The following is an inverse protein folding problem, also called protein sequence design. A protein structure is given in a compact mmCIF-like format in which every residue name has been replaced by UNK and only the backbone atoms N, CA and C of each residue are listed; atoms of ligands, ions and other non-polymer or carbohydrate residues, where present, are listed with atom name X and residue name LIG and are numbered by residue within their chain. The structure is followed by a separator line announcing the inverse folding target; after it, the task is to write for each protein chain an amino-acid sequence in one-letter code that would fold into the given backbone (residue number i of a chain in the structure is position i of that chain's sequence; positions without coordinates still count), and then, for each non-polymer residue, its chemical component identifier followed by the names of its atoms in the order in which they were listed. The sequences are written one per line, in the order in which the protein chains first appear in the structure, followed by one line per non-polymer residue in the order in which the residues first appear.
data_IF_975094172787
#
_entry.id   IF_975094172787
#
_cell.length_a   1.000
_cell.length_b   1.000
_cell.length_c   1.000
_cell.angle_alpha   90.00
_cell.angle_beta   90.00
_cell.angle_gamma   90.00
#
_symmetry.space_group_name_H-M   'P 1'
#
loop_
_entity.id
_entity.type
_entity.pdbx_description
1 polymer ?
#
# COMPACT_ATOMS: atom_id res chain seq x y z
N UNK A 1 2.33 -4.25 -19.16
CA UNK A 1 1.09 -4.20 -18.18
C UNK A 1 1.50 -4.27 -16.45
N UNK A 2 2.47 -4.80 -16.28
CA UNK A 2 2.92 -5.04 -15.01
C UNK A 2 3.48 -3.71 -14.41
N UNK A 3 4.13 -2.81 -15.24
CA UNK A 3 5.29 -1.64 -14.97
C UNK A 3 4.61 -0.23 -14.71
N UNK A 4 2.99 -0.32 -15.04
CA UNK A 4 1.73 0.81 -14.95
C UNK A 4 1.65 0.63 -13.14
N UNK A 5 1.96 -0.01 -12.45
CA UNK A 5 1.44 -0.16 -10.63
C UNK A 5 2.68 -0.12 -10.71
N UNK A 6 3.65 -0.18 -10.50
CA UNK A 6 5.12 0.40 -10.15
C UNK A 6 5.43 1.66 -10.15
N UNK A 7 5.53 2.26 -11.55
CA UNK A 7 5.91 3.19 -11.75
C UNK A 7 4.73 4.48 -11.57
N UNK A 8 3.67 4.09 -11.33
CA UNK A 8 2.65 5.04 -11.18
C UNK A 8 2.07 4.86 -9.42
N UNK A 9 2.88 3.96 -8.82
CA UNK A 9 2.99 4.20 -7.44
C UNK A 9 3.48 5.24 -7.00
N UNK A 10 2.80 5.60 -5.81
CA UNK A 10 3.75 6.94 -5.12
C UNK A 10 3.74 6.34 -3.53
N UNK A 11 5.01 6.39 -3.68
CA UNK A 11 5.31 6.13 -1.82
C UNK A 11 5.02 6.93 -0.68
N UNK A 12 4.92 7.94 -1.09
CA UNK A 12 3.96 9.54 -0.39
C UNK A 12 2.67 9.77 -0.60
N UNK A 13 1.96 9.09 -1.13
CA UNK A 13 0.43 8.87 -0.96
C UNK A 13 0.13 8.10 -0.03
N UNK A 14 -0.91 8.38 0.61
CA UNK A 14 -1.02 7.81 1.81
C UNK A 14 -2.58 6.63 1.49
N UNK A 15 -2.84 6.54 0.32
CA UNK A 15 -4.13 6.02 -0.67
C UNK A 15 -3.40 5.10 -1.21
N UNK A 16 -2.20 5.36 -2.08
CA UNK A 16 -1.21 4.39 -2.42
C UNK A 16 -0.71 3.44 -1.39
N UNK A 17 -0.16 3.62 -0.37
CA UNK A 17 0.30 2.95 0.83
C UNK A 17 -0.76 2.10 1.44
N UNK A 18 -1.65 2.93 1.99
CA UNK A 18 -2.96 2.02 2.90
C UNK A 18 -3.36 0.85 1.87
N UNK A 19 -2.76 1.02 0.11
CA UNK A 19 -4.11 -0.19 -0.42
C UNK A 19 -2.96 -1.07 -1.03
N UNK A 20 -1.22 -0.70 -0.69
CA UNK A 20 -0.25 -1.50 -0.53
C UNK A 20 0.24 -2.16 1.12
N UNK A 21 -0.51 -1.64 2.00
CA UNK A 21 -0.71 -2.69 3.46
C UNK A 21 -2.11 -3.43 3.11
N UNK A 22 -3.00 -3.31 2.15
CA UNK A 22 -4.66 -4.07 2.27
C UNK A 22 -3.74 -5.28 1.47
N UNK A 23 -3.62 -5.18 0.20
CA UNK A 23 -2.53 -6.36 -0.68
C UNK A 23 -1.40 -6.73 0.09
N UNK A 24 -0.52 -6.41 0.79
CA UNK A 24 -0.13 -7.37 1.48
C UNK A 24 -0.35 -8.00 2.92
N UNK A 25 -1.54 -7.89 3.69
CA UNK A 25 -2.48 -8.64 4.34
C UNK A 25 -3.31 -9.56 4.01
N UNK A 26 -3.67 -9.45 2.70
CA UNK A 26 -4.15 -10.42 1.90
C UNK A 26 -3.02 -11.03 1.40
N UNK A 27 -2.45 -11.54 0.56
CA UNK A 27 -1.51 -11.92 0.40
C UNK A 27 -0.63 -12.67 1.58
N UNK A 28 -0.56 -12.52 2.26
CA UNK A 28 -0.12 -13.01 3.87
C UNK A 28 -1.07 -13.72 3.91
N UNK A 29 -2.32 -13.95 3.98
CA UNK A 29 -3.17 -14.81 4.15
C UNK A 29 -3.17 -15.87 2.82
N UNK A 30 -2.92 -15.42 1.72
CA UNK A 30 -2.91 -16.53 0.90
C UNK A 30 -2.07 -17.88 0.78
N UNK A 31 -0.29 -17.27 1.56
CA UNK A 31 0.33 -17.58 1.66
C UNK A 31 0.35 -18.84 2.80
N UNK A 32 -0.56 -18.08 3.91
CA UNK A 32 -0.88 -19.03 4.66
C UNK A 32 -1.94 -20.36 4.69
N UNK A 33 -2.24 -20.75 3.44
CA UNK A 33 -3.45 -21.39 2.90
C UNK A 33 -4.74 -20.69 2.88
N UNK A 34 -5.37 -19.46 3.01
CA UNK A 34 -6.34 -19.05 3.60
C UNK A 34 -6.93 -18.90 1.89
N UNK A 35 -7.96 -18.56 1.69
CA UNK A 35 -8.53 -18.56 0.47
C UNK A 35 -8.93 -16.51 0.82
N UNK A 36 -8.82 -15.87 0.00
CA UNK A 36 -8.66 -14.76 -0.13
C UNK A 36 -8.21 -14.02 -1.57
N UNK A 37 -9.56 -12.75 -1.94
CA UNK A 37 -9.94 -12.80 -2.90
C UNK A 37 -8.77 -11.23 -3.35
N UNK A 38 -7.15 -11.98 -3.67
CA UNK A 38 -6.63 -10.52 -3.92
C UNK A 38 -7.09 -10.20 -5.40
N UNK A 39 -7.53 -10.87 -6.45
CA UNK A 39 -7.93 -9.96 -7.94
C UNK A 39 -8.53 -8.62 -7.25
N UNK A 40 -9.73 -9.15 -6.79
CA UNK A 40 -10.63 -7.73 -5.98
C UNK A 40 -9.87 -6.64 -5.78
N UNK A 41 -8.85 -6.86 -4.44
CA UNK A 41 -7.98 -6.00 -3.46
C UNK A 41 -7.51 -5.41 -4.72
N UNK A 42 -6.47 -5.90 -5.34
CA UNK A 42 -5.48 -5.37 -6.37
C UNK A 42 -5.98 -4.50 -7.58
N UNK A 43 -7.50 -4.81 -7.86
CA UNK A 43 -8.42 -4.30 -8.99
C UNK A 43 -9.19 -2.87 -8.55
N UNK A 44 -9.03 -2.44 -7.24
CA UNK A 44 -9.35 -1.88 -6.28
C UNK A 44 -8.24 -0.86 -6.18
N UNK A 45 -7.57 -0.59 -6.76
CA UNK A 45 -6.52 0.14 -6.35
C UNK A 45 -6.77 2.04 -7.10
N UNK A 46 -6.33 2.57 -5.81
CA UNK A 46 -6.00 4.19 -6.08
C UNK A 46 -5.17 4.70 -7.27
N UNK A 47 -4.19 3.65 -8.03
CA UNK A 47 -3.02 4.37 -8.59
C UNK A 47 -4.12 5.14 -10.22
N UNK A 48 -3.23 5.98 -10.54
CA UNK A 48 -3.75 6.75 -11.94
C UNK A 48 -3.94 6.11 -13.01
N UNK A 49 -4.96 5.76 -13.55
CA UNK A 49 -5.46 5.08 -14.89
C UNK A 49 -5.77 4.08 -14.56
N UNK A 50 -6.11 3.60 -13.46
CA UNK A 50 -6.55 2.51 -11.98
C UNK A 50 -6.41 1.13 -13.06
N UNK A 51 -4.58 0.99 -13.28
CA UNK A 51 -4.30 -0.57 -13.51
C UNK A 51 -4.96 -2.19 -13.14
N UNK A 52 -5.11 -2.83 -14.26
CA UNK A 52 -5.91 -3.99 -13.53
C UNK A 52 -4.85 -5.22 -13.65
N UNK A 53 -5.21 -5.95 -12.85
CA UNK A 53 -4.59 -7.62 -13.03
C UNK A 53 -4.94 -8.02 -13.55
N UNK A 54 -4.29 -8.65 -14.63
CA UNK A 54 -4.24 -9.48 -16.35
C UNK A 54 -4.19 -11.05 -15.32
N UNK A 55 -2.99 -10.99 -15.04
CA UNK A 55 -2.67 -12.44 -14.66
C UNK A 55 -2.05 -12.67 -13.22
N UNK A 56 -3.19 -13.18 -12.31
CA UNK A 56 -2.45 -13.64 -10.86
C UNK A 56 -0.99 -14.27 -10.66
N UNK A 57 -0.42 -15.20 -11.89
CA UNK A 57 1.15 -14.92 -11.54
C UNK A 57 1.74 -14.00 -12.07
N UNK A 58 1.44 -12.91 -12.40
CA UNK A 58 2.17 -11.96 -13.08
C UNK A 58 2.08 -10.84 -11.60
N UNK A 59 1.28 -10.98 -10.88
CA UNK A 59 1.03 -10.49 -9.57
C UNK A 59 2.41 -10.39 -8.70
N UNK A 60 2.50 -11.73 -8.75
CA UNK A 60 3.69 -12.18 -7.71
C UNK A 60 4.88 -11.05 -7.85
N UNK A 61 5.17 -11.22 -8.66
CA UNK A 61 6.43 -10.46 -9.24
C UNK A 61 6.12 -9.21 -9.09
N UNK A 62 5.23 -7.97 -9.59
CA UNK A 62 4.28 -6.50 -9.40
C UNK A 62 4.49 -5.98 -7.79
N UNK A 63 4.23 -7.20 -7.06
CA UNK A 63 3.65 -7.32 -5.45
C UNK A 63 5.72 -7.14 -5.25
N UNK A 64 6.68 -7.81 -5.47
CA UNK A 64 7.67 -7.51 -4.84
C UNK A 64 8.41 -6.49 -5.40
N UNK A 65 8.33 -6.23 -6.84
CA UNK A 65 8.57 -5.05 -7.01
C UNK A 65 8.00 -4.05 -6.57
N UNK A 66 6.92 -3.75 -6.50
CA UNK A 66 6.06 -2.64 -5.30
C UNK A 66 6.77 -2.56 -3.82
N UNK A 67 6.77 -3.69 -3.34
CA UNK A 67 7.24 -3.85 -1.85
C UNK A 67 8.61 -3.42 -2.13
N UNK A 68 9.65 -3.38 -2.79
CA UNK A 68 11.01 -3.60 -2.52
C UNK A 68 10.79 -1.65 -2.85
N UNK A 69 9.87 -1.07 -3.76
CA UNK A 69 9.98 0.35 -4.37
C UNK A 69 9.72 1.02 -2.87
N UNK A 70 8.62 0.77 -2.05
CA UNK A 70 8.31 1.25 -0.86
C UNK A 70 9.32 0.95 0.44
N UNK A 71 10.07 0.05 0.48
CA UNK A 71 10.83 -0.02 1.46
C UNK A 71 12.02 0.51 1.05
N UNK A 72 12.46 0.74 -0.11
CA UNK A 72 13.74 1.47 -0.22
C UNK A 72 12.93 3.28 -0.03
N UNK A 73 12.06 3.54 -0.52
CA UNK A 73 11.39 4.74 0.33
C UNK A 73 11.03 5.08 1.62
N UNK A 74 11.20 4.06 2.18
CA UNK A 74 10.27 3.86 3.87
C UNK A 74 11.91 4.23 4.31
N UNK A 75 13.32 3.22 4.03
CA UNK A 75 14.27 3.53 4.83
C UNK A 75 15.34 4.58 4.25
N UNK A 76 14.93 5.45 3.13
CA UNK A 76 15.23 6.78 2.90
C UNK A 76 14.72 8.28 3.71
N UNK A 77 13.83 7.72 4.29
CA UNK A 77 12.72 8.97 4.59
C UNK A 77 11.76 9.25 3.76
N UNK A 78 11.48 8.70 2.36
CA UNK A 78 10.55 9.46 1.47
C UNK A 78 9.45 8.53 1.15
N UNK A 79 8.73 8.28 2.23
CA UNK A 79 7.49 7.46 2.13
C UNK A 79 6.83 8.24 3.50
N UNK A 80 5.04 7.93 2.73
CA UNK A 80 4.52 7.96 3.85
C UNK A 80 4.19 6.26 5.31
N UNK A 81 4.49 7.14 6.16
CA UNK A 81 4.26 6.04 7.24
C UNK A 81 2.76 6.12 7.66
N UNK A 82 2.37 4.08 7.68
CA UNK A 82 1.13 4.22 8.20
C UNK A 82 1.36 4.21 9.90
N UNK A 83 0.95 5.37 10.22
CA UNK A 83 0.90 5.45 11.93
C UNK A 83 -0.60 4.74 12.42
N UNK A 84 -0.38 3.85 13.48
CA UNK A 84 -1.28 2.59 14.10
C UNK A 84 -2.29 3.85 15.02
N UNK A 85 -2.14 5.26 14.77
CA UNK A 85 -2.53 6.35 15.95
C UNK A 85 -3.95 7.25 15.24
N UNK A 86 -5.50 6.83 15.79
CA UNK A 86 -6.50 7.58 15.59
C UNK A 86 -5.47 8.58 15.99
N UNK A 87 -5.82 9.52 15.20
CA UNK A 87 -5.32 11.36 15.40
C UNK A 87 -6.38 11.70 16.44
N UNK A 88 -6.17 11.39 18.17
CA UNK A 88 -7.03 12.09 19.57
C UNK A 88 -6.29 13.73 18.99
N UNK A 89 -6.68 14.22 18.06
CA UNK A 89 -6.91 16.08 18.71
C UNK A 89 -7.08 16.53 19.92
N UNK A 90 -6.16 16.44 21.00
CA UNK A 90 -5.95 17.01 21.84
C UNK A 90 -5.40 18.54 21.36
N UNK A 91 -6.50 19.50 20.97
CA UNK A 91 -7.15 20.57 21.27
C UNK A 91 -6.79 21.52 22.45
N UNK A 92 -6.05 22.11 23.32
CA UNK A 92 -5.82 22.92 24.15
C UNK A 92 -4.70 22.90 24.97
N UNK A 93 -4.25 24.08 23.81
CA UNK A 93 -3.22 25.31 24.73
C UNK A 93 -4.14 25.66 25.70
N UNK A 94 -3.83 25.67 26.73
CA UNK A 94 -4.30 26.95 27.63
C UNK A 94 -3.21 26.38 28.72
N UNK A 95 -1.71 27.57 28.37
CA UNK A 95 -1.30 28.28 29.42
C UNK A 95 -2.05 28.94 30.08
N UNK A 96 -1.94 29.03 31.39
CA UNK A 96 -2.07 30.78 32.35
C UNK A 96 -2.71 30.21 33.93
N UNK A 97 -1.87 29.86 34.83
CA UNK A 97 -1.11 30.63 35.55
C UNK A 97 -0.39 29.52 36.23
#
# INVERSE_FOLDING_TARGET
MSEVFVKKFNCKDEKHVMWLKEVGSGMAKVTAGQRYDITTVVNDNPIPGRPKMGNPMDWAYIHFQLAMKYTNAVLNGDAFIPSGKTDVLFDSKISRV
#
